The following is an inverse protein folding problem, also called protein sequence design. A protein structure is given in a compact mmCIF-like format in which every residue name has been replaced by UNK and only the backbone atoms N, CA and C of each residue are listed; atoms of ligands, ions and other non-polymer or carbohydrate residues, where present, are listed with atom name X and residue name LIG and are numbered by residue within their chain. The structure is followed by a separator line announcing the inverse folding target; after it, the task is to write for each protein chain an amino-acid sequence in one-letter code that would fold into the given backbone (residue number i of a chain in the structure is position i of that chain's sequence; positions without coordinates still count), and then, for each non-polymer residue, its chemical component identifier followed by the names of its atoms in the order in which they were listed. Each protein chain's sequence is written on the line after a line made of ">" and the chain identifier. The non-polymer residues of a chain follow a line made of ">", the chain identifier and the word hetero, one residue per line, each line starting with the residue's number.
data_IF_297880170814
#
_entry.id   IF_297880170814
#
_cell.length_a   1.000
_cell.length_b   1.000
_cell.length_c   1.000
_cell.angle_alpha   90.00
_cell.angle_beta   90.00
_cell.angle_gamma   90.00
#
_symmetry.space_group_name_H-M   'P 1'
#
loop_
_entity.id
_entity.type
_entity.pdbx_description
1 polymer ?
#
# COMPACT_ATOMS: atom_id res chain seq x y z
N UNK A 1 25.53 17.96 -2.83
CA UNK A 1 25.38 17.15 -1.76
C UNK A 1 24.48 16.10 -2.11
N UNK A 2 24.48 14.77 -2.31
CA UNK A 2 23.48 13.72 -2.73
C UNK A 2 22.25 14.22 -1.69
N UNK A 3 21.16 14.03 -3.15
CA UNK A 3 19.56 14.31 -2.71
C UNK A 3 19.28 13.05 -1.68
N UNK A 4 18.51 13.72 -0.49
CA UNK A 4 17.70 12.49 0.64
C UNK A 4 17.16 11.25 -0.02
N UNK A 5 17.67 10.74 0.48
CA UNK A 5 17.34 8.92 -0.36
C UNK A 5 15.75 8.93 -0.36
N UNK A 6 15.27 9.65 0.29
CA UNK A 6 13.57 9.02 0.12
C UNK A 6 12.98 10.16 -0.75
N UNK A 7 13.18 11.12 -0.50
CA UNK A 7 12.62 12.54 -1.58
C UNK A 7 11.55 12.08 -2.69
N UNK A 8 12.53 11.59 -3.77
CA UNK A 8 11.40 11.15 -4.65
C UNK A 8 10.67 9.89 -5.01
N UNK A 9 10.86 9.16 -3.94
CA UNK A 9 10.35 7.46 -2.86
C UNK A 9 8.83 8.16 -2.40
N UNK A 10 9.18 8.78 -1.70
CA UNK A 10 7.99 8.89 -0.82
C UNK A 10 6.37 9.86 -0.74
N UNK A 11 5.68 9.42 -0.58
CA UNK A 11 4.02 9.33 -0.47
C UNK A 11 3.32 10.02 0.55
N UNK A 12 2.41 11.01 0.78
CA UNK A 12 1.64 11.23 1.66
C UNK A 12 0.10 10.23 1.69
N UNK A 13 -0.46 9.79 2.26
CA UNK A 13 -1.31 8.82 1.95
C UNK A 13 -2.68 10.14 2.48
N UNK A 14 -3.87 10.25 1.38
CA UNK A 14 -4.84 10.99 1.84
C UNK A 14 -6.02 10.19 2.57
N UNK A 15 -5.22 9.57 4.02
CA UNK A 15 -5.39 9.32 5.75
C UNK A 15 -5.67 10.99 5.99
N UNK A 16 -4.37 11.81 5.82
CA UNK A 16 -4.34 12.81 6.39
C UNK A 16 -4.85 14.08 5.19
N UNK A 17 -6.35 14.56 5.16
CA UNK A 17 -7.18 15.57 4.76
C UNK A 17 -6.14 16.72 4.09
N UNK A 18 -4.87 16.84 5.05
CA UNK A 18 -3.78 17.98 4.41
C UNK A 18 -3.04 17.52 3.11
N UNK A 19 -3.20 15.71 3.24
CA UNK A 19 -2.29 15.38 2.36
C UNK A 19 -1.95 15.93 1.03
N UNK A 20 -2.92 16.08 0.37
CA UNK A 20 -2.58 17.13 -1.17
C UNK A 20 -1.99 18.37 -1.03
N UNK A 21 -1.96 19.17 0.06
CA UNK A 21 -1.11 20.36 0.05
C UNK A 21 0.15 20.51 0.69
N UNK A 22 0.22 19.17 1.80
CA UNK A 22 1.39 18.65 2.04
C UNK A 22 2.58 18.06 0.52
N UNK A 23 1.83 17.25 0.33
CA UNK A 23 2.59 16.59 -1.00
C UNK A 23 3.04 17.94 -1.99
N UNK A 24 2.48 19.14 -2.37
CA UNK A 24 2.68 19.96 -2.63
C UNK A 24 4.13 20.52 -2.01
N UNK A 25 3.69 21.25 -0.91
CA UNK A 25 4.91 21.74 -0.09
C UNK A 25 5.96 21.20 0.17
N UNK A 26 6.05 19.84 0.37
CA UNK A 26 7.64 19.09 0.46
C UNK A 26 7.77 18.41 -1.11
N UNK A 27 7.15 18.42 -1.87
CA UNK A 27 7.75 17.87 -3.04
C UNK A 27 7.50 16.55 -3.46
N UNK A 28 6.52 16.00 -2.79
CA UNK A 28 6.49 14.37 -2.33
C UNK A 28 5.04 14.00 -3.04
N UNK A 29 5.33 12.51 -3.44
CA UNK A 29 3.96 12.06 -3.95
C UNK A 29 2.88 11.82 -3.09
N UNK A 30 1.92 11.19 -3.23
CA UNK A 30 0.82 11.09 -3.00
C UNK A 30 0.34 10.08 -3.07
N UNK A 31 -0.66 9.30 -2.24
CA UNK A 31 -1.74 8.18 -2.20
C UNK A 31 -3.01 8.31 -2.01
N UNK A 32 -3.76 8.23 -3.25
CA UNK A 32 -5.24 8.62 -3.06
C UNK A 32 -5.69 7.70 -2.49
N UNK A 33 -6.96 7.53 -1.36
CA UNK A 33 -7.36 6.45 -0.79
C UNK A 33 -9.12 7.33 -1.72
N UNK A 34 -9.33 8.08 -2.17
CA UNK A 34 -10.48 8.29 -2.39
C UNK A 34 -11.77 7.36 -2.75
N UNK A 35 -10.77 6.11 -3.49
CA UNK A 35 -11.84 5.09 -3.83
C UNK A 35 -11.85 3.71 -2.75
N UNK A 36 -10.96 4.41 -1.93
CA UNK A 36 -10.61 2.64 -0.51
C UNK A 36 -12.56 2.42 -0.38
N UNK A 37 -13.40 3.61 -0.36
CA UNK A 37 -14.62 3.26 0.06
C UNK A 37 -15.19 2.86 -1.14
N UNK A 38 -15.42 1.63 -1.14
CA UNK A 38 -16.19 1.20 -3.00
C UNK A 38 -16.99 1.60 -2.87
N UNK A 39 -18.28 2.28 -1.99
CA UNK A 39 -19.25 2.96 -2.72
C UNK A 39 -19.30 4.31 -3.60
N UNK A 40 -17.65 4.86 -3.75
CA UNK A 40 -17.34 5.83 -4.35
C UNK A 40 -17.11 5.82 -5.44
N UNK A 41 -16.72 4.55 -6.19
CA UNK A 41 -16.95 4.03 -7.25
C UNK A 41 -18.25 4.43 -8.06
N UNK A 42 -18.80 4.57 -7.55
CA UNK A 42 -20.74 4.57 -7.95
C UNK A 42 -20.63 6.42 -8.25
N UNK A 43 -20.34 6.90 -7.39
CA UNK A 43 -20.18 8.51 -7.33
C UNK A 43 -19.92 9.11 -8.48
N UNK A 44 -20.54 9.77 -9.51
CA UNK A 44 -19.94 10.29 -10.66
C UNK A 44 -19.06 11.64 -10.05
N UNK A 45 -19.30 12.01 -9.04
CA UNK A 45 -18.52 13.64 -8.74
C UNK A 45 -17.23 12.97 -7.65
N UNK A 46 -17.50 11.99 -7.34
CA UNK A 46 -16.01 11.44 -6.69
C UNK A 46 -14.10 11.63 -8.10
N UNK A 47 -14.58 11.10 -9.02
CA UNK A 47 -13.48 11.18 -10.18
C UNK A 47 -12.84 12.37 -10.48
N UNK A 48 -14.06 13.56 -10.99
CA UNK A 48 -13.54 14.94 -11.25
C UNK A 48 -12.81 15.49 -9.74
N UNK A 49 -13.79 15.09 -8.46
CA UNK A 49 -12.91 15.86 -6.87
C UNK A 49 -11.66 15.06 -6.76
N UNK A 50 -11.41 14.07 -6.99
CA UNK A 50 -10.08 13.47 -7.00
C UNK A 50 -8.73 13.89 -7.88
N UNK A 51 -9.41 13.94 -9.49
CA UNK A 51 -8.52 14.60 -10.03
C UNK A 51 -7.89 15.81 -9.83
N UNK A 52 -8.64 17.07 -8.93
CA UNK A 52 -8.59 18.38 -8.75
C UNK A 52 -8.12 18.12 -7.20
N UNK A 53 -8.08 16.99 -6.47
CA UNK A 53 -6.79 17.16 -5.15
C UNK A 53 -5.52 16.37 -5.84
N UNK A 54 -5.42 15.86 -6.46
CA UNK A 54 -4.22 15.53 -7.49
C UNK A 54 -3.32 16.20 -8.33
N UNK A 55 -4.14 17.25 -8.75
CA UNK A 55 -3.60 18.03 -9.70
C UNK A 55 -2.50 18.64 -9.17
N UNK A 56 -1.15 18.68 -10.03
CA UNK A 56 0.38 18.80 -10.00
C UNK A 56 1.31 18.23 -8.80
N UNK A 57 0.76 16.78 -8.55
CA UNK A 57 1.43 15.97 -7.53
C UNK A 57 2.07 15.07 -8.87
N UNK A 58 3.03 15.17 -9.07
CA UNK A 58 4.26 14.19 -10.07
C UNK A 58 3.75 12.64 -10.41
N UNK A 59 3.98 12.07 -8.44
CA UNK A 59 3.87 10.55 -8.12
C UNK A 59 3.13 10.73 -7.09
N UNK A 60 2.32 9.52 -7.85
CA UNK A 60 1.03 9.01 -7.06
C UNK A 60 0.60 7.47 -6.93
N UNK A 61 0.09 6.93 -6.00
CA UNK A 61 -0.20 6.14 -5.97
C UNK A 61 -2.10 5.81 -5.61
N UNK A 62 -2.30 4.55 -6.10
CA UNK A 62 -4.02 4.49 -5.65
C UNK A 62 -4.35 3.72 -5.07
N UNK A 63 -4.66 3.78 -3.93
CA UNK A 63 -5.15 3.03 -2.50
C UNK A 63 -6.28 1.98 -3.03
N UNK A 64 -6.90 0.99 -3.43
CA UNK A 64 -8.07 0.25 -4.26
C UNK A 64 -9.21 -0.19 -2.79
N UNK A 65 -9.91 0.11 -3.33
CA UNK A 65 -10.85 -0.25 -2.17
C UNK A 65 -11.23 -1.93 -1.58
N UNK A 66 -11.17 -1.92 -0.06
CA UNK A 66 -10.58 -3.63 0.58
C UNK A 66 -11.61 -3.83 1.18
N UNK A 67 -12.85 -2.71 2.18
CA UNK A 67 -13.53 -3.10 2.88
C UNK A 67 -14.30 -4.25 2.43
N UNK A 68 -14.52 -5.25 3.12
CA UNK A 68 -15.84 -6.70 2.30
C UNK A 68 -15.42 -7.28 1.29
N UNK A 69 -14.39 -6.83 0.59
CA UNK A 69 -14.15 -7.28 -0.65
C UNK A 69 -12.97 -8.24 -0.84
N UNK A 70 -13.26 -9.45 -0.58
CA UNK A 70 -12.63 -10.61 -0.26
C UNK A 70 -12.48 -11.86 -1.46
N UNK A 71 -10.73 -11.16 -2.03
CA UNK A 71 -10.26 -12.01 -3.55
C UNK A 71 -10.87 -13.54 -3.12
N UNK A 72 -10.03 -14.19 -2.29
CA UNK A 72 -9.81 -15.52 -1.73
C UNK A 72 -11.43 -16.17 -0.90
N UNK A 73 -12.10 -15.11 -1.33
CA UNK A 73 -13.71 -15.48 -0.62
C UNK A 73 -13.96 -16.70 -0.65
N UNK A 74 -14.75 -18.09 -0.17
CA UNK A 74 -15.27 -19.24 -0.79
C UNK A 74 -16.64 -19.08 -1.27
N UNK A 75 -17.44 -18.16 -0.84
CA UNK A 75 -18.03 -17.95 -1.89
C UNK A 75 -18.14 -17.04 -3.35
N UNK A 76 -18.22 -17.81 -4.38
CA UNK A 76 -18.04 -17.46 -5.43
C UNK A 76 -18.73 -15.75 -5.95
N UNK A 77 -20.20 -15.28 -5.07
CA UNK A 77 -20.58 -14.38 -5.67
C UNK A 77 -19.86 -13.72 -4.67
N UNK A 78 -19.37 -13.54 -3.96
CA UNK A 78 -18.16 -12.67 -2.83
C UNK A 78 -17.45 -12.34 -3.84
N UNK A 79 -16.46 -13.49 -4.46
CA UNK A 79 -15.31 -13.14 -5.66
C UNK A 79 -16.04 -12.03 -6.43
N UNK A 80 -16.78 -12.40 -7.12
CA UNK A 80 -17.46 -12.07 -7.88
C UNK A 80 -17.41 -10.43 -7.95
N UNK A 81 -18.23 -10.07 -6.82
CA UNK A 81 -18.34 -8.99 -6.03
C UNK A 81 -17.27 -7.87 -5.89
N UNK A 82 -16.03 -8.81 -5.60
CA UNK A 82 -14.59 -8.14 -5.50
C UNK A 82 -14.04 -7.49 -6.57
N UNK A 83 -14.15 -8.76 -7.61
CA UNK A 83 -13.27 -8.60 -9.31
C UNK A 83 -13.85 -7.66 -9.61
N UNK A 84 -15.50 -7.30 -9.69
CA UNK A 84 -16.45 -5.92 -10.38
C UNK A 84 -15.68 -4.99 -9.43
N UNK A 85 -15.34 -4.63 -8.23
CA UNK A 85 -15.17 -3.60 -7.86
C UNK A 85 -13.36 -3.08 -8.02
N UNK A 86 -12.54 -4.17 -8.09
CA UNK A 86 -11.59 -3.94 -8.20
C UNK A 86 -11.46 -3.18 -9.80
N UNK A 87 -12.27 -3.92 -10.86
CA UNK A 87 -12.12 -3.57 -11.83
C UNK A 87 -12.39 -2.47 -12.18
N UNK A 88 -14.04 -1.45 -11.22
CA UNK A 88 -14.10 -0.17 -11.25
C UNK A 88 -12.92 0.49 -11.09
N UNK A 89 -12.08 0.19 -9.65
CA UNK A 89 -10.93 0.75 -9.35
C UNK A 89 -10.05 0.93 -10.00
N UNK A 90 -9.26 0.09 -11.17
CA UNK A 90 -8.73 -0.20 -12.47
C UNK A 90 -9.14 1.03 -12.93
N UNK A 91 -10.35 1.20 -13.44
CA UNK A 91 -11.11 2.13 -14.48
C UNK A 91 -10.74 3.20 -13.73
N UNK A 92 -11.25 3.77 -12.63
CA UNK A 92 -10.91 4.99 -12.21
C UNK A 92 -9.57 5.43 -11.78
N UNK A 93 -8.25 4.56 -11.79
CA UNK A 93 -6.80 4.71 -11.88
C UNK A 93 -6.48 5.41 -12.90
N UNK A 94 -7.28 4.39 -14.30
CA UNK A 94 -6.74 4.95 -15.35
C UNK A 94 -7.10 6.20 -15.76
N UNK A 95 -8.67 6.67 -15.39
CA UNK A 95 -8.82 7.52 -15.73
C UNK A 95 -8.37 8.64 -15.37
N UNK A 96 -7.61 8.53 -13.80
CA UNK A 96 -7.06 9.39 -13.13
C UNK A 96 -5.63 9.61 -13.63
N UNK A 97 -4.93 9.28 -15.02
CA UNK A 97 -3.69 8.33 -14.83
C UNK A 97 -2.96 8.06 -13.99
N UNK A 98 -2.92 7.31 -12.82
CA UNK A 98 -2.52 6.80 -11.63
C UNK A 98 -1.97 5.40 -12.63
N UNK A 99 -0.71 5.13 -12.52
CA UNK A 99 -0.36 3.65 -12.98
C UNK A 99 0.10 2.49 -11.82
N UNK A 100 -0.02 2.97 -10.57
CA UNK A 100 0.68 1.93 -9.32
C UNK A 100 -0.74 2.02 -8.12
N UNK A 101 -0.88 0.79 -8.13
CA UNK A 101 -2.21 0.35 -7.09
C UNK A 101 -1.70 -0.60 -6.32
N UNK A 102 -2.43 -0.12 -5.47
CA UNK A 102 -2.44 -0.81 -3.64
C UNK A 102 -3.81 -1.95 -3.37
N UNK A 103 -3.52 -2.99 -3.20
CA UNK A 103 -5.05 -3.68 -2.73
C UNK A 103 -5.02 -4.65 -1.87
N UNK A 104 -5.59 -4.70 -0.96
CA UNK A 104 -4.99 -5.83 0.21
C UNK A 104 -5.67 -7.37 0.22
N UNK A 105 -4.94 -8.17 0.26
CA UNK A 105 -5.15 -9.30 -0.20
C UNK A 105 -6.64 -10.45 0.21
N UNK A 106 -7.21 -9.81 1.58
CA UNK A 106 -8.30 -10.17 1.97
C UNK A 106 -8.25 -11.59 3.01
N UNK A 107 -6.82 -11.80 3.69
CA UNK A 107 -6.75 -13.28 4.54
C UNK A 107 -7.22 -12.58 5.80
N UNK A 108 -8.76 -13.70 6.14
CA UNK A 108 -9.33 -13.88 7.73
C UNK A 108 -9.05 -14.74 8.08
N UNK A 109 -7.70 -14.75 9.63
CA UNK A 109 -7.44 -15.11 10.88
C UNK A 109 -8.31 -16.43 11.19
N UNK A 110 -8.30 -17.45 11.32
CA UNK A 110 -9.05 -18.66 11.60
C UNK A 110 -10.45 -19.18 10.92
N UNK A 111 -10.18 -18.20 9.43
CA UNK A 111 -11.54 -18.42 8.48
C UNK A 111 -10.76 -19.16 7.37
N UNK A 112 -9.58 -18.78 6.94
CA UNK A 112 -9.27 -18.90 5.91
C UNK A 112 -8.09 -19.97 6.30
N UNK A 113 -7.55 -21.44 5.58
CA UNK A 113 -6.49 -21.96 5.42
C UNK A 113 -5.04 -21.32 4.45
N UNK A 114 -4.27 -21.46 5.14
CA UNK A 114 -2.96 -20.59 3.98
C UNK A 114 -2.79 -21.13 2.90
N UNK A 115 -3.03 -22.31 2.89
CA UNK A 115 -2.93 -22.72 1.15
C UNK A 115 -4.34 -22.68 0.41
N UNK A 116 -5.28 -22.39 1.44
CA UNK A 116 -6.91 -22.15 0.34
C UNK A 116 -6.40 -20.35 -0.26
N UNK A 117 -6.12 -19.84 0.99
CA UNK A 117 -5.82 -18.27 0.48
C UNK A 117 -4.89 -18.06 -0.53
N UNK A 118 -4.07 -18.71 -0.73
CA UNK A 118 -2.68 -18.78 -1.91
C UNK A 118 -3.15 -19.47 -3.10
N UNK A 119 -4.19 -21.04 -3.09
CA UNK A 119 -4.39 -21.05 -4.42
C UNK A 119 -5.93 -20.10 -5.28
N UNK A 120 -6.89 -19.72 -3.95
CA UNK A 120 -7.87 -18.59 -4.85
C UNK A 120 -7.41 -17.46 -4.95
N UNK A 121 -6.44 -16.64 -3.91
CA UNK A 121 -5.47 -15.71 -4.24
C UNK A 121 -4.71 -15.68 -6.07
N UNK A 122 -4.09 -16.48 -5.94
CA UNK A 122 -3.43 -16.80 -7.09
C UNK A 122 -4.32 -16.82 -8.54
N UNK A 123 -5.46 -17.53 -8.36
CA UNK A 123 -6.41 -17.94 -9.49
C UNK A 123 -7.37 -16.53 -9.93
N UNK A 124 -7.37 -15.49 -8.54
CA UNK A 124 -8.29 -14.23 -8.78
C UNK A 124 -7.33 -13.07 -9.21
N UNK A 125 -6.13 -13.31 -8.61
CA UNK A 125 -5.27 -12.19 -9.25
C UNK A 125 -4.86 -12.61 -11.19
N UNK A 126 -4.74 -13.55 -11.50
CA UNK A 126 -4.55 -14.12 -13.16
C UNK A 126 -5.51 -13.65 -13.46
N UNK A 127 -6.86 -14.02 -12.82
CA UNK A 127 -7.69 -13.45 -13.67
C UNK A 127 -8.03 -12.05 -13.98
N UNK A 128 -7.71 -11.09 -12.88
CA UNK A 128 -7.70 -9.70 -12.60
C UNK A 128 -6.93 -9.19 -13.79
N UNK A 129 -5.59 -10.00 -13.56
CA UNK A 129 -4.13 -9.29 -14.53
C UNK A 129 -4.56 -9.14 -16.04
N UNK A 130 -5.54 -9.99 -16.53
CA UNK A 130 -6.11 -10.18 -17.86
C UNK A 130 -6.86 -8.70 -18.54
N UNK A 131 -6.86 -8.27 -17.44
CA UNK A 131 -7.57 -6.42 -17.85
C UNK A 131 -6.31 -5.34 -17.53
N UNK A 132 -5.36 -5.82 -16.61
CA UNK A 132 -4.37 -4.74 -16.47
C UNK A 132 -3.42 -4.27 -17.57
N UNK A 133 -3.17 -3.01 -17.55
CA UNK A 133 -2.71 -2.61 -18.61
C UNK A 133 -0.94 -3.13 -18.69
N UNK A 134 -0.10 -3.25 -19.04
CA UNK A 134 1.47 -3.56 -19.56
C UNK A 134 2.53 -2.72 -18.62
N UNK A 135 1.93 -1.12 -18.77
CA UNK A 135 2.51 0.04 -17.83
C UNK A 135 1.60 0.24 -16.20
N UNK A 136 0.99 -0.51 -15.97
CA UNK A 136 0.61 -0.83 -14.77
C UNK A 136 0.98 -1.69 -13.48
N UNK A 137 1.27 -0.89 -12.16
CA UNK A 137 2.13 -1.64 -11.05
C UNK A 137 1.00 -1.97 -9.72
N UNK A 138 0.76 -3.11 -9.70
CA UNK A 138 -0.09 -3.99 -8.89
C UNK A 138 0.47 -4.21 -7.30
N UNK A 139 0.81 -3.43 -6.19
CA UNK A 139 0.95 -4.10 -5.12
C UNK A 139 0.41 -5.07 -4.01
N UNK A 140 0.46 -6.27 -3.88
CA UNK A 140 -0.68 -6.44 -2.50
C UNK A 140 -0.12 -6.46 -1.35
N UNK A 141 -0.90 -5.74 -0.18
CA UNK A 141 -0.90 -5.52 1.44
C UNK A 141 -0.91 -6.78 2.25
N UNK A 142 0.13 -6.77 2.90
CA UNK A 142 0.14 -7.81 4.36
C UNK A 142 -1.23 -6.85 5.08
N UNK A 143 -2.43 -7.44 5.78
CA UNK A 143 -3.33 -6.54 6.09
C UNK A 143 -3.32 -7.78 7.89
N UNK A 144 -3.64 -8.99 7.55
CA UNK A 144 -4.19 -9.82 8.74
C UNK A 144 -2.94 -11.16 8.44
N UNK A 145 -2.06 -11.02 7.50
CA UNK A 145 -1.34 -12.51 7.62
C UNK A 145 -0.51 -12.42 8.21
N UNK A 146 -0.08 -13.55 9.28
CA UNK A 146 0.70 -14.00 10.38
C UNK A 146 2.38 -13.92 9.80
N UNK A 147 2.45 -14.00 8.72
CA UNK A 147 4.40 -14.28 8.53
C UNK A 147 4.01 -13.53 6.64
N UNK A 148 5.37 -13.38 6.21
CA UNK A 148 5.13 -12.82 4.59
C UNK A 148 5.06 -14.26 3.70
N UNK A 149 5.24 -15.79 3.86
CA UNK A 149 5.07 -16.95 3.18
C UNK A 149 3.94 -16.44 2.37
N UNK A 150 2.83 -16.51 2.79
CA UNK A 150 1.36 -16.15 2.01
C UNK A 150 1.67 -15.85 0.61
N UNK A 151 1.72 -14.34 1.07
CA UNK A 151 2.32 -13.19 0.18
C UNK A 151 2.97 -13.39 -1.01
N UNK A 152 4.38 -13.97 -0.29
CA UNK A 152 5.44 -14.27 -1.05
C UNK A 152 5.11 -15.45 -2.14
N UNK A 153 4.70 -16.92 -1.85
CA UNK A 153 4.36 -17.82 -2.49
C UNK A 153 2.57 -16.98 -3.71
N UNK A 154 2.20 -16.09 -3.08
CA UNK A 154 1.33 -15.84 -4.30
C UNK A 154 1.80 -14.98 -5.45
N UNK A 155 2.93 -13.95 -5.01
CA UNK A 155 3.33 -13.37 -5.73
C UNK A 155 4.56 -14.34 -6.39
N UNK A 156 5.11 -14.90 -6.37
CA UNK A 156 5.98 -16.10 -6.83
C UNK A 156 5.27 -17.01 -7.81
N UNK A 157 4.02 -17.33 -7.40
CA UNK A 157 3.55 -18.44 -8.31
C UNK A 157 2.77 -17.74 -9.54
N UNK A 158 2.15 -16.38 -9.16
CA UNK A 158 1.90 -15.84 -10.08
C UNK A 158 2.70 -15.37 -11.44
N UNK A 159 3.97 -14.93 -10.73
CA UNK A 159 4.82 -14.74 -11.72
C UNK A 159 4.40 -13.36 -12.86
N UNK A 160 4.04 -12.66 -12.48
CA UNK A 160 3.50 -11.56 -13.61
C UNK A 160 4.70 -10.57 -12.97
N UNK A 161 5.17 -9.55 -13.56
CA UNK A 161 6.13 -7.87 -13.51
C UNK A 161 4.79 -7.30 -12.73
N UNK A 162 3.73 -7.42 -13.37
CA UNK A 162 3.20 -6.36 -13.11
C UNK A 162 2.40 -6.23 -11.61
N UNK A 163 2.69 -7.52 -10.92
CA UNK A 163 2.05 -7.70 -9.30
C UNK A 163 3.32 -8.06 -8.54
N UNK A 164 3.29 -6.85 -7.67
CA UNK A 164 4.27 -7.00 -6.22
C UNK A 164 4.02 -7.03 -5.37
N UNK A 165 4.32 -6.95 -3.86
CA UNK A 165 3.54 -6.55 -2.72
C UNK A 165 4.06 -5.22 -2.43
N UNK A 166 2.97 -4.85 -1.19
CA UNK A 166 3.22 -3.71 -0.11
C UNK A 166 3.34 -4.45 1.08
N UNK A 167 4.59 -3.83 2.16
CA UNK A 167 4.96 -4.02 2.99
C UNK A 167 4.18 -3.48 4.00
N UNK A 168 2.95 -2.99 4.57
CA UNK A 168 2.73 -2.27 5.61
C UNK A 168 2.98 -2.65 6.98
N UNK A 169 4.09 -2.13 7.70
CA UNK A 169 5.24 -2.08 8.69
C UNK A 169 3.91 -1.69 9.99
N UNK A 170 3.06 -1.06 10.13
CA UNK A 170 2.01 -1.16 11.35
C UNK A 170 1.58 -2.57 11.34
N UNK A 171 0.71 -3.03 10.19
CA UNK A 171 0.27 -4.41 10.16
C UNK A 171 1.38 -5.13 10.69
N UNK A 172 2.83 -5.45 10.17
CA UNK A 172 3.46 -6.51 10.52
C UNK A 172 3.56 -6.37 12.50
N UNK A 173 3.38 -5.55 12.57
CA UNK A 173 3.64 -5.06 13.94
C UNK A 173 2.69 -5.50 14.94
N UNK A 174 1.35 -5.43 14.36
CA UNK A 174 -0.12 -5.92 15.71
C UNK A 174 0.37 -7.09 15.53
N UNK A 175 -0.59 -7.56 16.78
CA UNK A 175 -0.64 -9.03 17.41
C UNK A 175 -1.42 -10.24 16.53
N UNK A 176 -1.88 -9.75 15.26
CA UNK A 176 -2.22 -10.78 14.27
C UNK A 176 -0.83 -11.54 13.56
N UNK A 177 0.44 -10.74 13.20
CA UNK A 177 1.98 -11.18 12.79
C UNK A 177 1.77 -11.57 13.79
N UNK A 178 3.14 -13.21 13.36
CA UNK A 178 3.51 -14.12 14.33
C UNK A 178 4.81 -13.44 13.99
N UNK A 179 5.14 -12.36 12.92
CA UNK A 179 6.57 -12.43 12.49
C UNK A 179 6.95 -10.78 12.70
N UNK A 180 8.07 -10.63 13.43
CA UNK A 180 8.24 -9.31 13.65
C UNK A 180 8.57 -8.12 12.17
N UNK A 181 8.13 -6.92 12.20
CA UNK A 181 8.04 -6.26 11.02
C UNK A 181 9.53 -6.33 10.16
N UNK A 182 10.46 -6.26 10.72
CA UNK A 182 12.25 -6.70 10.28
C UNK A 182 12.36 -8.07 9.22
N UNK A 183 11.75 -9.10 9.68
CA UNK A 183 11.86 -10.03 9.37
C UNK A 183 10.94 -10.35 8.31
N UNK A 184 9.74 -9.30 7.28
CA UNK A 184 9.33 -9.44 6.37
C UNK A 184 9.97 -8.70 5.48
N UNK A 185 11.09 -8.46 5.19
CA UNK A 185 11.24 -7.82 4.19
C UNK A 185 12.14 -8.39 3.51
N UNK A 186 13.42 -9.15 3.64
CA UNK A 186 14.04 -9.99 3.10
C UNK A 186 13.39 -11.04 2.17
N UNK A 187 12.37 -11.55 2.81
CA UNK A 187 11.17 -12.66 2.06
C UNK A 187 10.87 -11.45 0.90
N UNK A 188 10.05 -10.46 1.30
CA UNK A 188 9.00 -9.81 0.15
C UNK A 188 10.36 -9.28 -1.07
N UNK A 189 11.50 -8.55 -0.01
CA UNK A 189 12.28 -8.06 -1.64
C UNK A 189 12.28 -8.21 -2.51
N UNK A 190 12.27 -9.33 -3.28
CA UNK A 190 12.08 -9.49 -4.67
C UNK A 190 10.96 -9.16 -5.49
N UNK A 191 9.98 -9.14 -5.01
CA UNK A 191 8.27 -8.20 -5.04
C UNK A 191 7.97 -7.02 -4.42
N UNK A 192 9.06 -6.65 -3.60
CA UNK A 192 8.45 -5.61 -2.96
C UNK A 192 8.69 -4.15 -3.59
N UNK A 193 7.52 -3.53 -4.14
CA UNK A 193 7.39 -2.10 -5.05
C UNK A 193 6.82 -1.20 -3.85
N UNK A 194 6.09 -1.57 -2.98
CA UNK A 194 5.88 -0.49 -1.63
C UNK A 194 5.76 -0.67 -0.67
N UNK A 195 5.57 0.19 0.36
CA UNK A 195 5.88 0.21 1.95
C UNK A 195 4.77 1.05 2.64
N UNK A 196 4.35 0.84 3.34
CA UNK A 196 3.26 1.70 4.13
C UNK A 196 4.22 1.40 6.13
N UNK A 197 4.30 2.83 5.93
CA UNK A 197 4.77 3.70 6.92
C UNK A 197 3.65 4.08 7.86
N UNK A 198 3.89 3.91 9.54
CA UNK A 198 2.94 4.44 10.71
C UNK A 198 3.59 3.21 11.68
N UNK A 199 3.32 3.67 12.82
CA UNK A 199 3.81 3.19 14.04
C UNK A 199 2.71 2.64 15.03
N UNK A 200 3.33 2.10 15.86
CA UNK A 200 2.06 1.25 16.92
C UNK A 200 3.08 1.09 17.79
N UNK A 201 2.31 0.01 19.07
CA UNK A 201 2.82 -0.32 20.10
C UNK A 201 2.68 -1.98 20.37
N UNK A 202 2.65 -2.45 19.20
CA UNK A 202 2.27 -3.61 18.88
C UNK A 202 0.95 -4.44 19.22
N UNK A 203 0.02 -3.50 19.69
CA UNK A 203 -1.50 -4.03 20.15
C UNK A 203 -2.58 -3.74 19.78
N UNK A 204 -2.43 -2.48 18.74
CA UNK A 204 -3.64 -2.12 18.02
C UNK A 204 -2.82 -1.56 16.78
N UNK A 205 -4.01 -1.25 15.43
CA UNK A 205 -3.54 -0.66 14.59
C UNK A 205 -3.55 0.56 14.53
N UNK A 206 -2.65 1.77 15.22
CA UNK A 206 -2.79 3.27 15.64
C UNK A 206 -2.42 4.52 14.48
N UNK A 207 -1.94 3.23 13.13
CA UNK A 207 -1.51 4.64 12.71
C UNK A 207 -0.55 5.92 13.18
N UNK A 208 -0.35 5.65 13.82
CA UNK A 208 0.84 6.56 14.82
C UNK A 208 2.43 7.11 14.28
N UNK A 209 2.73 8.88 14.35
CA UNK A 209 3.87 9.21 13.69
C UNK A 209 4.91 8.19 13.94
N UNK A 210 5.71 8.21 13.14
CA UNK A 210 6.75 7.11 12.59
C UNK A 210 7.94 7.57 13.88
N UNK A 211 8.24 8.31 14.46
CA UNK A 211 9.12 8.27 15.87
C UNK A 211 7.83 8.01 17.39
N UNK A 212 6.89 7.53 17.10
CA UNK A 212 5.97 7.12 18.10
C UNK A 212 6.02 5.59 17.96
N UNK A 213 6.23 5.10 18.95
CA UNK A 213 5.77 3.54 18.90
C UNK A 213 7.47 2.41 18.88
N UNK A 214 6.90 1.25 18.95
CA UNK A 214 8.15 0.10 19.29
C UNK A 214 8.93 -0.08 17.90
N UNK A 215 8.08 0.31 16.88
CA UNK A 215 8.75 0.03 15.13
C UNK A 215 9.99 0.34 15.23
N UNK A 216 11.25 0.14 14.98
CA UNK A 216 12.28 0.27 14.41
C UNK A 216 12.64 1.28 13.34
N UNK A 217 11.60 2.05 12.98
CA UNK A 217 11.33 2.56 11.79
C UNK A 217 12.49 3.22 10.97
N UNK A 218 13.78 3.77 11.67
CA UNK A 218 14.61 3.85 10.80
C UNK A 218 15.46 2.53 10.35
N UNK A 219 15.45 1.55 10.85
CA UNK A 219 16.17 0.70 10.62
C UNK A 219 15.19 -0.35 9.83
N UNK A 220 14.16 -0.15 9.74
CA UNK A 220 13.52 -0.43 8.43
C UNK A 220 13.19 -0.23 7.23
N UNK A 221 13.10 1.29 7.21
CA UNK A 221 13.91 2.11 5.80
C UNK A 221 14.96 1.90 5.22
N UNK A 222 16.32 1.69 5.77
CA UNK A 222 17.60 1.96 5.45
C UNK A 222 17.47 -0.03 5.10
N UNK A 223 16.70 -0.60 5.78
CA UNK A 223 16.74 -2.11 5.18
C UNK A 223 15.96 -2.56 3.86
N UNK A 224 14.84 -1.69 3.66
CA UNK A 224 14.25 -1.89 2.19
C UNK A 224 14.94 -1.05 1.24
N UNK A 225 15.27 0.08 1.72
CA UNK A 225 16.16 0.51 0.67
C UNK A 225 17.67 -0.16 0.10
N UNK A 226 18.00 -1.04 1.17
CA UNK A 226 19.13 -1.93 0.67
C UNK A 226 18.94 -3.05 0.01
N UNK A 227 17.47 -3.68 0.35
CA UNK A 227 16.80 -4.99 -0.15
C UNK A 227 16.40 -5.19 -1.17
N UNK A 228 15.68 -3.79 -1.32
CA UNK A 228 14.26 -3.64 -2.59
C UNK A 228 14.92 -2.38 -3.04
N UNK A 229 15.66 -1.77 -3.51
CA UNK A 229 15.99 -0.09 -3.73
C UNK A 229 15.32 0.31 -4.52
N UNK A 230 14.44 -0.56 -5.40
CA UNK A 230 13.64 0.56 -6.42
C UNK A 230 11.98 0.96 -5.77
N UNK A 231 11.99 0.29 -4.19
CA UNK A 231 10.01 -0.07 -3.55
C UNK A 231 9.99 1.86 -3.34
N UNK A 232 9.07 2.41 -3.17
CA UNK A 232 8.48 3.36 -3.20
C UNK A 232 7.96 3.21 -1.22
N UNK A 233 7.38 4.83 -0.69
CA UNK A 233 7.13 4.77 0.44
C UNK A 233 5.93 5.48 0.40
N UNK A 234 4.87 5.20 1.68
CA UNK A 234 3.79 6.46 1.87
C UNK A 234 3.52 6.53 3.62
N UNK A 235 3.93 7.54 3.86
CA UNK A 235 3.16 7.69 5.43
C UNK A 235 1.94 7.44 5.27
N UNK A 236 1.08 6.31 6.27
CA UNK A 236 -0.21 6.84 6.64
C UNK A 236 -0.23 6.75 7.76
N UNK A 237 -0.52 8.44 7.81
CA UNK A 237 -0.92 8.68 9.15
C UNK A 237 -2.49 9.58 9.15
N UNK A 238 -2.92 9.69 10.59
CA UNK A 238 -4.32 10.70 9.98
C UNK A 238 -3.20 12.31 10.14
N UNK A 239 -2.56 12.24 10.29
CA UNK A 239 -1.61 13.34 10.44
C UNK A 239 -0.11 13.11 10.50
N UNK A 240 0.38 13.59 8.86
CA UNK A 240 1.40 13.59 8.42
C UNK A 240 2.42 14.40 9.14
N UNK A 241 2.31 15.60 9.35
CA UNK A 241 3.56 16.62 9.83
C UNK A 241 4.49 15.84 10.37
N UNK A 242 4.14 15.32 11.69
CA UNK A 242 4.90 14.75 12.79
C UNK A 242 5.92 13.98 12.31
N UNK A 243 5.46 12.95 11.10
CA UNK A 243 6.32 11.90 10.37
C UNK A 243 7.26 12.66 9.34
N UNK A 244 6.75 13.66 8.93
CA UNK A 244 7.37 14.41 7.78
C UNK A 244 8.96 15.19 8.18
N UNK A 245 8.68 15.71 9.71
CA UNK A 245 9.68 16.41 10.38
C UNK A 245 10.41 15.57 10.87
N UNK A 246 10.26 14.51 11.74
CA UNK A 246 10.93 12.98 11.98
C UNK A 246 12.00 13.07 11.04
N UNK A 247 11.48 13.01 9.84
CA UNK A 247 12.44 12.51 8.07
C UNK A 247 13.15 13.27 8.06
N UNK A 248 12.88 14.64 8.23
CA UNK A 248 13.51 15.26 7.35
C UNK A 248 14.71 16.03 8.73
N UNK A 249 14.35 15.70 10.51
CA UNK A 249 15.26 15.22 11.19
C UNK A 249 16.32 14.56 10.92
N UNK A 250 16.04 13.03 10.48
CA UNK A 250 16.76 11.93 10.32
C UNK A 250 17.94 12.58 8.62
N UNK A 251 17.39 13.58 7.97
CA UNK A 251 17.97 13.86 6.74
C UNK A 251 17.75 13.07 5.76
N UNK A 252 16.45 12.82 5.91
CA UNK A 252 15.57 11.38 4.70
C UNK A 252 14.91 12.14 3.87
N UNK A 253 14.78 13.07 4.00
CA UNK A 253 14.02 14.17 3.09
C UNK A 253 14.06 15.09 3.33
N UNK A 254 13.71 16.70 2.56
CA UNK A 254 14.27 18.01 2.68
C UNK A 254 13.14 18.68 3.37
N UNK A 255 13.42 19.36 4.27
CA UNK A 255 12.47 20.61 4.68
C UNK A 255 12.32 21.50 3.81
N UNK A 256 10.76 21.76 3.43
CA UNK A 256 10.30 23.12 2.81
C UNK A 256 11.13 24.81 3.26
N UNK A 257 11.63 25.32 2.77
CA UNK A 257 11.95 26.72 3.30
C UNK A 257 11.08 27.41 3.24
#
# INVERSE_FOLDING_TARGET
>A
MASPLLQGKLHISGMDSCAPALARQWQLGLETIAFSYAPLLDDPAALPRTREEIHGISSLWFHGPFAELIPCAIDPLARDVAMRRFRQALDAAQALSIRRMVFHGGFIPHVYFPEWYVEQSVWFWREFLRDVPADMTLALENVMEPSPETLVSIAAQIDDPRLGLCLDVGHANTCVSETPPMDWIVPMAPWLRHVHLHNNQGDTDLHAPLGEGNIPMRQIIDTVLHAAPEATFTIENQNALPSLHWLAAQGSIEEPT
#
